data_IF_581562668700
#
_entry.id   IF_581562668700
#
_cell.length_a   1.000
_cell.length_b   1.000
_cell.length_c   1.000
_cell.angle_alpha   90.00
_cell.angle_beta   90.00
_cell.angle_gamma   90.00
#
_symmetry.space_group_name_H-M   'P 1'
#
loop_
_entity.id
_entity.type
_entity.pdbx_description
1 polymer ?
#
# COMPACT_ATOMS: atom_id res chain seq x y z
N UNK A 1 0.08 -29.21 2.48
CA UNK A 1 -0.78 -28.62 3.74
C UNK A 1 0.33 -28.06 5.08
N UNK A 2 -0.34 -26.73 5.23
CA UNK A 2 0.99 -26.41 6.39
C UNK A 2 0.49 -27.18 8.07
N UNK A 3 1.90 -27.91 8.40
CA UNK A 3 1.61 -28.74 9.82
C UNK A 3 1.09 -27.71 10.72
N UNK A 4 1.14 -26.39 10.71
CA UNK A 4 1.05 -25.40 11.64
C UNK A 4 -0.69 -25.53 11.52
N UNK A 5 -1.42 -24.83 10.61
CA UNK A 5 -2.93 -25.42 10.37
C UNK A 5 -3.34 -26.36 10.70
N UNK A 6 -3.19 -27.56 10.53
CA UNK A 6 -3.41 -28.38 11.00
C UNK A 6 -3.94 -28.75 12.64
N UNK A 7 -2.99 -27.96 13.43
CA UNK A 7 -2.90 -27.94 14.92
C UNK A 7 -3.15 -27.05 16.03
N UNK A 8 -3.76 -25.68 14.35
CA UNK A 8 -4.58 -24.40 15.31
C UNK A 8 -5.21 -23.65 13.92
N UNK A 9 -6.19 -24.43 13.53
CA UNK A 9 -6.68 -23.81 12.36
C UNK A 9 -8.11 -22.75 12.45
N UNK A 10 -8.34 -22.71 13.93
CA UNK A 10 -8.59 -21.57 14.63
C UNK A 10 -8.54 -19.99 14.00
N UNK A 11 -6.91 -20.12 14.46
CA UNK A 11 -5.99 -18.96 14.21
C UNK A 11 -6.33 -18.21 13.08
N UNK A 12 -6.04 -19.09 12.13
CA UNK A 12 -6.06 -19.05 10.72
C UNK A 12 -7.08 -18.47 10.01
N UNK A 13 -8.00 -18.90 10.60
CA UNK A 13 -9.27 -19.01 10.06
C UNK A 13 -9.62 -17.64 10.60
N UNK A 14 -9.81 -17.00 12.27
CA UNK A 14 -10.18 -15.37 12.61
C UNK A 14 -9.26 -14.56 11.84
N UNK A 15 -8.36 -14.88 11.79
CA UNK A 15 -6.82 -13.82 11.18
C UNK A 15 -7.13 -13.67 10.14
N UNK A 16 -7.93 -14.51 9.20
CA UNK A 16 -7.92 -14.01 7.70
C UNK A 16 -9.54 -13.45 7.71
N UNK A 17 -10.72 -14.08 8.46
CA UNK A 17 -11.94 -13.13 8.89
C UNK A 17 -11.16 -11.38 9.46
N UNK A 18 -10.54 -11.06 10.22
CA UNK A 18 -10.15 -10.04 10.67
C UNK A 18 -9.79 -9.57 9.89
N UNK A 19 -8.55 -10.16 9.24
CA UNK A 19 -8.17 -9.53 7.77
C UNK A 19 -8.88 -8.94 6.74
N UNK A 20 -9.84 -9.19 6.09
CA UNK A 20 -10.98 -9.33 5.32
C UNK A 20 -12.13 -8.06 5.61
N UNK A 21 -12.24 -8.27 7.35
CA UNK A 21 -13.17 -7.43 7.77
C UNK A 21 -12.78 -6.34 7.75
N UNK A 22 -11.58 -5.69 8.14
CA UNK A 22 -10.73 -4.60 8.00
C UNK A 22 -10.46 -4.28 6.97
N UNK A 23 -10.43 -5.04 5.44
CA UNK A 23 -10.18 -4.78 4.34
C UNK A 23 -11.67 -4.40 3.87
N UNK A 24 -12.38 -4.76 3.86
CA UNK A 24 -14.06 -4.62 3.85
C UNK A 24 -14.14 -2.71 4.36
N UNK A 25 -13.69 -2.54 5.84
CA UNK A 25 -13.67 -1.62 6.20
C UNK A 25 -13.12 0.03 5.47
N UNK A 26 -11.87 -0.41 5.02
CA UNK A 26 -11.28 0.81 4.58
C UNK A 26 -11.70 1.05 3.11
N UNK A 27 -12.24 -0.04 2.58
CA UNK A 27 -12.77 0.38 1.15
C UNK A 27 -13.81 0.66 1.15
N UNK A 28 -14.83 0.55 1.79
CA UNK A 28 -15.83 1.37 2.06
C UNK A 28 -15.74 2.86 2.48
N UNK A 29 -14.73 3.19 3.12
CA UNK A 29 -13.98 4.40 3.17
C UNK A 29 -13.55 4.89 1.91
N UNK A 30 -12.88 4.36 1.69
CA UNK A 30 -11.93 4.63 0.06
C UNK A 30 -13.40 5.03 -0.92
N UNK A 31 -14.40 4.41 -1.24
CA UNK A 31 -15.28 4.70 -1.55
C UNK A 31 -16.29 6.10 -1.75
N UNK A 32 -16.44 6.21 -0.57
CA UNK A 32 -16.57 7.69 -0.10
C UNK A 32 -15.75 8.61 -0.78
N UNK A 33 -14.36 8.70 -0.22
CA UNK A 33 -13.24 9.70 -0.21
C UNK A 33 -13.03 9.53 -2.23
N UNK A 34 -12.54 8.57 -2.26
CA UNK A 34 -11.74 8.95 -3.65
C UNK A 34 -12.93 8.04 -5.39
N UNK A 35 -14.12 8.30 -4.54
CA UNK A 35 -15.12 8.25 -5.65
C UNK A 35 -14.80 6.55 -6.62
N UNK A 36 -13.62 5.55 -6.07
CA UNK A 36 -13.51 3.69 -6.32
C UNK A 36 -12.12 4.03 -7.58
N UNK A 37 -11.20 4.89 -6.84
CA UNK A 37 -9.80 5.04 -7.63
C UNK A 37 -9.09 3.97 -7.87
N UNK A 38 -8.37 3.66 -8.56
CA UNK A 38 -7.28 2.19 -8.55
C UNK A 38 -6.23 1.62 -7.40
N UNK A 39 -6.14 2.89 -6.43
CA UNK A 39 -5.25 2.57 -5.13
C UNK A 39 -5.35 1.48 -4.24
N UNK A 40 -6.16 0.57 -4.35
CA UNK A 40 -6.73 -0.37 -3.39
C UNK A 40 -6.13 -1.47 -3.58
N UNK A 41 -5.04 -2.10 -4.58
CA UNK A 41 -4.42 -2.98 -4.43
C UNK A 41 -2.99 -2.90 -3.67
N UNK A 42 -2.69 -1.43 -3.33
CA UNK A 42 -1.30 -1.66 -2.65
C UNK A 42 -2.08 -1.43 -1.40
N UNK A 43 -3.28 -1.12 -0.74
CA UNK A 43 -3.62 -0.93 0.26
C UNK A 43 -3.73 -2.86 0.81
N UNK A 44 -4.62 -3.18 0.12
CA UNK A 44 -5.13 -4.51 0.55
C UNK A 44 -3.59 -5.63 0.40
N UNK A 45 -2.71 -5.31 -0.25
CA UNK A 45 -1.43 -5.83 0.10
C UNK A 45 -1.15 -5.43 1.26
N UNK A 46 -0.90 -4.20 1.88
CA UNK A 46 -0.20 -3.96 3.29
C UNK A 46 -1.38 -4.87 4.47
N UNK A 47 -2.44 -4.42 4.24
CA UNK A 47 -3.59 -5.18 5.46
C UNK A 47 -3.22 -6.81 5.44
N UNK A 48 -2.98 -7.35 3.93
CA UNK A 48 -2.36 -8.92 3.98
C UNK A 48 -1.08 -8.88 4.26
N UNK A 49 -0.10 -8.35 4.41
CA UNK A 49 1.42 -8.48 5.04
C UNK A 49 1.32 -8.19 6.33
N UNK A 50 0.56 -7.11 7.30
CA UNK A 50 -0.11 -7.22 8.81
C UNK A 50 -0.38 -7.88 8.98
N UNK A 51 -1.50 -8.96 8.68
CA UNK A 51 -2.30 -10.01 9.15
C UNK A 51 -1.66 -11.38 8.49
N UNK A 52 -0.33 -11.45 7.98
CA UNK A 52 0.12 -12.56 7.42
C UNK A 52 1.38 -13.04 8.12
N UNK A 53 1.94 -11.63 8.38
CA UNK A 53 3.48 -11.55 8.81
C UNK A 53 3.65 -10.38 10.15
N UNK A 54 2.30 -10.52 11.21
CA UNK A 54 2.06 -9.24 12.04
C UNK A 54 3.62 -8.76 12.73
N UNK A 55 4.48 -9.86 13.08
CA UNK A 55 6.09 -9.59 13.70
C UNK A 55 7.22 -9.53 12.79
N UNK A 56 7.16 -9.62 11.36
CA UNK A 56 8.41 -9.20 10.39
C UNK A 56 8.36 -7.67 10.42
N UNK A 57 9.41 -7.25 10.26
CA UNK A 57 9.93 -5.84 9.62
C UNK A 57 8.99 -5.12 9.00
N UNK A 58 8.73 -5.93 7.61
CA UNK A 58 8.29 -5.34 6.55
C UNK A 58 6.64 -5.13 6.84
N UNK A 59 6.11 -5.61 8.72
CA UNK A 59 4.47 -5.00 8.49
C UNK A 59 4.59 -3.97 9.62
N UNK A 60 5.53 -3.37 10.23
CA UNK A 60 5.95 -2.42 11.28
C UNK A 60 5.61 -0.92 10.82
N UNK A 61 4.70 -0.18 11.77
CA UNK A 61 3.94 0.48 11.72
C UNK A 61 4.87 1.69 10.91
N UNK A 62 6.23 2.23 11.36
CA UNK A 62 7.33 2.77 10.74
C UNK A 62 7.23 2.59 9.27
N UNK A 63 7.30 1.29 8.61
CA UNK A 63 7.41 1.06 7.45
C UNK A 63 6.12 1.13 6.70
N UNK A 64 5.25 1.08 6.88
CA UNK A 64 4.04 0.91 6.70
C UNK A 64 3.67 2.20 6.14
N UNK A 65 3.75 3.20 6.96
CA UNK A 65 3.42 4.47 7.08
C UNK A 65 4.59 5.45 6.06
N UNK A 66 6.01 5.02 6.44
CA UNK A 66 7.22 5.73 5.69
C UNK A 66 6.88 5.03 4.34
N UNK A 67 6.71 3.85 4.08
CA UNK A 67 6.78 3.44 2.38
C UNK A 67 5.57 3.92 1.84
N UNK A 68 4.41 4.51 2.08
CA UNK A 68 3.42 5.12 1.60
C UNK A 68 3.71 6.45 1.42
N UNK A 69 3.79 6.71 2.45
CA UNK A 69 4.55 8.56 2.48
C UNK A 69 5.95 8.33 0.88
N UNK A 70 6.99 7.36 0.89
CA UNK A 70 8.02 7.46 0.00
C UNK A 70 7.36 7.36 -1.62
N UNK A 71 6.28 6.44 -1.46
CA UNK A 71 6.03 6.40 -2.67
C UNK A 71 5.23 7.45 -3.41
N UNK A 72 4.43 8.66 -2.21
CA UNK A 72 3.98 9.69 -2.94
C UNK A 72 4.55 10.46 -3.13
N UNK A 73 6.05 10.68 -2.26
CA UNK A 73 7.26 11.24 -2.98
C UNK A 73 7.48 10.78 -4.54
N UNK A 74 7.60 9.82 -4.84
CA UNK A 74 7.99 9.10 -6.23
C UNK A 74 6.85 9.18 -6.79
N UNK A 75 5.56 9.52 -7.22
CA UNK A 75 4.64 9.62 -7.69
C UNK A 75 4.31 11.44 -7.60
N UNK A 76 5.32 11.91 -7.19
CA UNK A 76 5.35 13.44 -7.53
C UNK A 76 6.72 13.89 -8.20
N UNK A 77 7.79 12.78 -8.38
CA UNK A 77 8.60 13.04 -9.26
C UNK A 77 8.05 12.74 -10.68
N UNK A 78 7.38 10.84 -10.89
CA UNK A 78 6.50 10.71 -11.82
C UNK A 78 6.06 12.32 -12.84
N UNK A 79 4.66 12.13 -11.92
CA UNK A 79 3.83 13.39 -12.37
C UNK A 79 4.98 14.89 -12.95
N UNK A 80 5.89 15.24 -12.25
CA UNK A 80 6.30 16.32 -12.20
C UNK A 80 7.14 16.07 -13.53
N UNK A 81 8.14 14.92 -14.37
CA UNK A 81 8.06 14.50 -15.55
C UNK A 81 7.00 14.75 -16.41
N UNK A 82 5.68 14.00 -16.33
CA UNK A 82 4.71 14.18 -17.33
C UNK A 82 4.28 15.90 -17.57
N UNK A 83 4.50 16.69 -16.52
CA UNK A 83 3.85 18.26 -16.70
C UNK A 83 5.21 18.54 -17.57
N UNK A 84 6.66 18.54 -17.76
CA UNK A 84 7.29 18.90 -18.39
C UNK A 84 7.21 18.09 -19.98
N UNK A 85 6.39 17.29 -20.45
CA UNK A 85 6.48 16.86 -21.87
C UNK A 85 4.95 17.90 -22.49
N UNK A 86 5.26 17.52 -23.26
CA UNK A 86 4.34 18.09 -24.16
C UNK A 86 3.09 17.70 -24.18
N UNK A 87 1.47 18.28 -24.32
CA UNK A 87 0.28 17.51 -24.35
C UNK A 87 -0.10 16.47 -25.58
N UNK A 88 0.88 16.49 -26.44
CA UNK A 88 0.87 15.28 -27.63
C UNK A 88 1.70 14.63 -26.79
N UNK A 89 2.35 14.49 -26.64
CA UNK A 89 3.34 13.10 -25.90
C UNK A 89 2.80 12.58 -24.42
N UNK A 90 2.20 13.41 -23.67
CA UNK A 90 1.63 13.03 -22.26
C UNK A 90 0.46 12.39 -22.47
N UNK A 91 -0.29 12.79 -23.45
CA UNK A 91 -1.82 11.88 -23.42
C UNK A 91 -1.43 10.56 -24.33
N UNK A 92 -0.47 10.21 -24.50
CA UNK A 92 0.36 8.93 -25.10
C UNK A 92 0.02 7.97 -24.21
N UNK A 93 -0.96 6.95 -24.43
CA UNK A 93 -0.87 5.58 -23.35
C UNK A 93 0.59 5.18 -23.40
N UNK A 94 1.17 4.72 -24.02
CA UNK A 94 2.53 3.84 -23.73
C UNK A 94 3.71 4.60 -23.16
N UNK A 95 3.55 6.62 -23.29
CA UNK A 95 4.20 7.10 -21.78
C UNK A 95 3.53 7.06 -20.36
N UNK A 96 2.38 7.04 -20.62
CA UNK A 96 1.49 6.38 -19.62
C UNK A 96 2.25 5.39 -18.63
N UNK A 97 1.65 4.87 -19.44
CA UNK A 97 2.12 3.21 -18.89
C UNK A 97 3.91 3.12 -19.37
N UNK A 98 4.36 3.64 -19.42
CA UNK A 98 5.97 3.87 -19.04
C UNK A 98 6.25 4.37 -17.72
N UNK A 99 5.40 5.75 -17.86
CA UNK A 99 5.79 6.66 -16.52
C UNK A 99 5.65 5.75 -15.23
N UNK A 100 4.23 5.09 -15.39
CA UNK A 100 3.51 4.16 -14.19
C UNK A 100 5.04 2.95 -13.92
N UNK A 101 5.01 2.33 -15.07
CA UNK A 101 6.58 1.48 -14.86
C UNK A 101 7.97 2.45 -14.22
N UNK A 102 8.10 3.41 -14.49
CA UNK A 102 9.31 4.30 -14.13
C UNK A 102 9.22 4.43 -12.72
N UNK A 103 7.73 4.75 -12.12
CA UNK A 103 7.55 5.26 -10.80
C UNK A 103 8.46 4.00 -9.78
N UNK A 104 8.34 2.67 -10.30
CA UNK A 104 9.34 1.90 -9.53
C UNK A 104 10.60 2.08 -8.67
N UNK A 105 11.23 2.95 -9.87
CA UNK A 105 12.88 3.36 -9.98
C UNK A 105 12.97 4.47 -8.72
N UNK A 106 11.85 5.62 -8.37
CA UNK A 106 11.85 6.72 -7.48
C UNK A 106 11.71 5.93 -6.06
N UNK A 107 10.45 5.43 -6.08
CA UNK A 107 10.13 4.51 -5.21
C UNK A 107 10.96 3.45 -4.16
N UNK A 108 11.47 2.84 -4.71
CA UNK A 108 12.67 1.83 -4.50
C UNK A 108 13.93 2.83 -3.47
N UNK A 109 14.32 3.68 -4.17
CA UNK A 109 15.44 4.59 -4.08
C UNK A 109 15.00 5.74 -2.93
N UNK A 110 14.00 5.86 -2.80
CA UNK A 110 13.04 6.29 -1.63
C UNK A 110 13.26 5.90 -0.56
N UNK A 111 12.72 4.77 -0.28
CA UNK A 111 12.28 3.93 0.37
C UNK A 111 13.49 3.17 1.07
N UNK A 112 14.21 2.59 0.38
CA UNK A 112 16.10 2.28 0.61
C UNK A 112 16.43 3.36 1.29
N UNK A 113 16.79 4.77 1.35
CA UNK A 113 17.32 6.10 1.70
C UNK A 113 16.32 5.97 3.13
N UNK A 114 15.40 6.13 3.11
CA UNK A 114 14.34 6.09 4.78
C UNK A 114 14.71 5.20 5.55
N UNK A 115 15.46 3.95 4.61
CA UNK A 115 15.03 2.51 5.98
C UNK A 115 13.51 2.47 5.97
N UNK A 116 12.76 2.08 4.90
CA UNK A 116 10.85 2.40 5.21
C UNK A 116 10.36 1.16 4.20
N UNK A 117 11.49 0.02 3.72
CA UNK A 117 11.02 -0.57 3.03
C UNK A 117 9.83 -1.65 3.34
N UNK A 118 8.48 -1.32 2.38
CA UNK A 118 7.64 -1.52 2.13
C UNK A 118 6.83 -2.00 0.62
N UNK A 119 7.06 -3.25 0.18
CA UNK A 119 6.80 -3.76 -1.18
C UNK A 119 5.44 -3.25 -1.24
N UNK A 120 4.31 -3.24 -0.41
CA UNK A 120 2.86 -2.54 -1.67
C UNK A 120 2.96 -1.90 -1.74
N UNK A 121 3.85 -0.40 -1.56
CA UNK A 121 3.86 0.80 -0.90
C UNK A 121 4.08 0.98 -2.74
N UNK A 122 5.21 -0.09 -3.10
CA UNK A 122 5.28 0.12 -4.56
C UNK A 122 3.96 0.54 -5.49
N UNK A 123 2.98 -0.14 -5.50
CA UNK A 123 1.61 0.00 -6.08
C UNK A 123 1.08 1.16 -6.06
N UNK A 124 1.13 1.86 -4.92
CA UNK A 124 0.66 3.18 -4.18
C UNK A 124 1.55 4.04 -6.01
N UNK A 125 2.70 4.30 -5.74
CA UNK A 125 3.11 4.82 -6.15
C UNK A 125 3.34 4.53 -8.21
N UNK A 126 3.06 3.14 -8.09
CA UNK A 126 2.72 2.98 -9.74
C UNK A 126 0.52 3.64 -9.82
N UNK A 127 0.08 3.49 -8.96
CA UNK A 127 -1.44 4.03 -9.24
C UNK A 127 -1.40 5.48 -9.17
N UNK A 128 -0.37 6.36 -8.46
CA UNK A 128 -0.70 7.50 -8.38
C UNK A 128 0.58 8.34 -9.58
N UNK A 129 1.38 7.46 -10.36
CA UNK A 129 2.03 8.23 -11.43
C UNK A 129 1.98 8.85 -12.48
N UNK A 130 0.90 9.43 -12.34
CA UNK A 130 0.13 10.17 -13.60
C UNK A 130 -0.50 11.72 -12.65
N UNK A 131 -0.92 11.41 -11.98
CA UNK A 131 -1.46 12.09 -10.54
C UNK A 131 -1.52 12.29 -9.15
N UNK A 132 -1.76 13.16 -8.81
CA UNK A 132 -1.30 12.85 -7.29
C UNK A 132 -2.77 13.96 -6.67
N UNK A 133 -4.18 13.16 -6.87
CA UNK A 133 -5.24 14.42 -6.07
C UNK A 133 -4.95 14.42 -4.69
N UNK A 134 -4.99 15.20 -3.92
CA UNK A 134 -5.29 15.25 -2.80
C UNK A 134 -6.58 14.19 -1.77
N UNK A 135 -7.48 14.07 -2.43
CA UNK A 135 -8.62 12.88 -1.63
C UNK A 135 -7.41 11.48 -1.88
N UNK A 136 -6.78 11.25 -2.52
CA UNK A 136 -6.25 9.52 -2.87
C UNK A 136 -4.58 9.93 -1.69
N UNK A 137 -4.17 11.07 -1.53
CA UNK A 137 -3.21 11.02 -0.63
C UNK A 137 -4.21 10.91 0.93
N UNK A 138 -4.60 11.79 1.04
CA UNK A 138 -5.26 11.70 2.60
C UNK A 138 -5.59 10.33 2.69
N UNK A 139 -6.64 9.66 1.87
CA UNK A 139 -6.84 8.47 1.76
C UNK A 139 -5.75 6.99 2.44
N UNK A 140 -4.73 6.98 1.41
CA UNK A 140 -3.32 6.45 1.63
C UNK A 140 -3.01 7.02 2.87
N UNK A 141 -2.96 7.56 3.30
CA UNK A 141 -2.05 8.23 4.51
C UNK A 141 -2.99 7.54 5.68
N UNK A 142 -4.45 7.92 5.42
CA UNK A 142 -5.29 7.25 6.69
C UNK A 142 -5.62 5.78 6.65
N UNK A 143 -5.37 5.29 5.68
CA UNK A 143 -5.29 4.06 5.70
C UNK A 143 -4.03 3.15 6.46
N UNK A 144 -2.72 3.73 6.29
CA UNK A 144 -1.68 3.08 6.23
C UNK A 144 -1.50 3.53 8.14
N UNK A 145 -2.39 4.64 8.46
CA UNK A 145 -2.15 4.60 10.05
C UNK A 145 -3.33 3.89 10.37
N UNK A 146 -4.48 3.45 9.80
CA UNK A 146 -5.70 2.63 10.53
C UNK A 146 -5.02 1.52 10.59
N UNK A 147 -4.43 0.64 9.34
CA UNK A 147 -3.74 -0.36 9.41
C UNK A 147 -2.72 -0.72 10.67
N UNK A 148 -1.70 0.89 10.57
CA UNK A 148 -0.56 0.58 11.92
C UNK A 148 -1.71 0.81 12.86
N UNK A 149 -2.68 1.26 13.29
CA UNK A 149 -2.90 1.14 15.04
C UNK A 149 -3.95 -0.27 15.23
N UNK A 150 -4.35 -0.96 13.44
CA UNK A 150 -4.79 -2.35 14.10
C UNK A 150 -3.80 -2.88 14.45
N UNK A 151 -2.52 -3.31 13.75
CA UNK A 151 -1.69 -4.08 13.88
C UNK A 151 -1.23 -3.43 15.38
N UNK A 152 -1.17 -2.65 16.08
CA UNK A 152 -0.47 -2.05 17.12
C UNK A 152 -1.33 -3.21 18.19
N UNK A 153 -2.93 -2.60 17.80
CA UNK A 153 -3.72 -3.21 18.84
C UNK A 153 -3.72 -4.91 18.94
N UNK A 154 -3.73 -5.38 17.98
CA UNK A 154 -3.87 -6.96 17.41
C UNK A 154 -2.73 -7.84 17.64
N UNK A 155 -1.44 -6.86 18.07
CA UNK A 155 -0.25 -7.21 17.91
C UNK A 155 -0.04 -8.81 18.63
N UNK A 156 -0.53 -8.68 19.88
CA UNK A 156 -0.34 -9.54 21.09
C UNK A 156 -1.20 -11.04 20.44
N UNK A 157 -2.16 -11.01 19.65
CA UNK A 157 -3.23 -11.57 19.34
C UNK A 157 -2.99 -12.24 17.58
N UNK A 158 -2.18 -11.77 17.03
CA UNK A 158 -2.05 -12.36 15.72
C UNK A 158 -1.00 -13.17 15.74
N UNK A 159 -0.63 -14.00 14.90
CA UNK A 159 0.48 -15.44 15.15
C UNK A 159 0.75 -15.09 12.96
N UNK A 160 1.97 -15.24 13.37
CA UNK A 160 2.73 -15.20 12.12
C UNK A 160 2.42 -16.83 11.18
N UNK A 161 1.71 -16.75 9.93
CA UNK A 161 0.90 -17.69 9.31
C UNK A 161 1.94 -18.23 8.12
N UNK A 162 3.05 -17.42 8.27
CA UNK A 162 4.30 -18.18 7.38
C UNK A 162 5.62 -18.94 8.49
#
# INVERSE_FOLDING_TARGET
MDAKFVHRPRIYIVQALLAGLALVGILIAEDIVTNGDFIVAAIASSVAIVFFVPHSVASSPFRIIGGHTSAIMAALCTVGIMLLLPDSVAGNQWVIHGLQGASLAPVILFMTITNTEHAPAAGTALGLATSVPINSVIFIVSAAIIISIIRIALYKRLHNLI
#
